data_IF_084818768045
#
_entry.id   IF_084818768045
#
_cell.length_a   1.000
_cell.length_b   1.000
_cell.length_c   1.000
_cell.angle_alpha   90.00
_cell.angle_beta   90.00
_cell.angle_gamma   90.00
#
_symmetry.space_group_name_H-M   'P 1'
#
loop_
_entity.id
_entity.type
_entity.pdbx_description
1 polymer ?
#
# COMPACT_ATOMS: atom_id res chain seq x y z
N UNK A 1 -18.68 6.31 -5.11
CA UNK A 1 -17.75 5.84 -5.74
C UNK A 1 -17.80 5.23 -7.45
N UNK A 2 -16.81 5.57 -8.41
CA UNK A 2 -17.15 4.79 -9.58
C UNK A 2 -17.21 3.28 -9.42
N UNK A 3 -18.56 2.81 -9.96
CA UNK A 3 -18.94 1.81 -9.53
C UNK A 3 -18.19 0.45 -10.99
N UNK A 4 -17.13 0.00 -10.97
CA UNK A 4 -16.33 -0.55 -12.18
C UNK A 4 -17.56 -2.36 -12.19
N UNK A 5 -18.22 -2.57 -11.16
CA UNK A 5 -18.84 -3.40 -11.32
C UNK A 5 -19.75 -3.86 -12.76
N UNK A 6 -19.93 -2.93 -13.02
CA UNK A 6 -20.84 -3.10 -14.42
C UNK A 6 -20.42 -3.46 -15.75
N UNK A 7 -20.52 -3.90 -16.59
CA UNK A 7 -20.02 -3.77 -18.01
C UNK A 7 -19.81 -2.59 -18.37
N UNK A 8 -20.83 -1.64 -18.48
CA UNK A 8 -21.21 -0.11 -19.17
C UNK A 8 -19.59 0.36 -18.46
N UNK A 9 -19.31 0.07 -17.10
CA UNK A 9 -18.18 1.39 -16.29
C UNK A 9 -16.79 1.04 -17.42
N UNK A 10 -16.51 -0.33 -17.63
CA UNK A 10 -15.19 -0.83 -17.84
C UNK A 10 -14.42 -0.03 -18.71
N UNK A 11 -15.14 0.35 -19.96
CA UNK A 11 -14.44 1.30 -20.59
C UNK A 11 -13.95 2.38 -20.20
N UNK A 12 -14.43 3.10 -19.54
CA UNK A 12 -13.92 4.23 -18.89
C UNK A 12 -12.89 3.69 -17.70
N UNK A 13 -13.04 3.01 -17.14
CA UNK A 13 -11.88 2.03 -16.32
C UNK A 13 -10.32 2.01 -17.26
N UNK A 14 -10.51 1.47 -18.42
CA UNK A 14 -9.38 1.30 -19.22
C UNK A 14 -9.29 2.64 -19.45
N UNK A 15 -9.78 3.52 -19.90
CA UNK A 15 -9.44 4.50 -20.90
C UNK A 15 -9.13 5.71 -19.58
N UNK A 16 -9.46 5.64 -18.38
CA UNK A 16 -8.90 6.73 -17.03
C UNK A 16 -8.21 6.22 -16.44
N UNK A 17 -8.29 4.77 -15.79
CA UNK A 17 -7.26 4.57 -14.52
C UNK A 17 -6.64 3.28 -15.20
N UNK A 18 -5.82 3.13 -16.50
CA UNK A 18 -5.52 2.33 -16.90
C UNK A 18 -4.69 1.19 -15.97
N UNK A 19 -3.80 1.44 -15.47
CA UNK A 19 -3.05 1.29 -14.27
C UNK A 19 -3.67 0.14 -13.16
N UNK A 20 -5.00 1.05 -12.62
CA UNK A 20 -5.93 0.29 -11.78
C UNK A 20 -6.36 -1.37 -12.57
N UNK A 21 -6.66 -0.73 -14.23
CA UNK A 21 -7.67 -2.01 -14.66
C UNK A 21 -6.26 -2.88 -14.83
N UNK A 22 -5.33 -2.82 -15.36
CA UNK A 22 -4.31 -3.47 -15.28
C UNK A 22 -3.69 -4.07 -13.95
N UNK A 23 -4.02 -3.48 -12.82
CA UNK A 23 -3.62 -4.26 -11.44
C UNK A 23 -4.53 -5.49 -11.56
N UNK A 24 -5.67 -4.67 -11.32
CA UNK A 24 -6.97 -6.20 -11.34
C UNK A 24 -6.80 -7.00 -11.98
N UNK A 25 -6.44 -6.87 -13.33
CA UNK A 25 -6.54 -7.82 -14.41
C UNK A 25 -5.18 -9.16 -13.91
N UNK A 26 -4.26 -8.40 -13.21
CA UNK A 26 -3.18 -9.10 -12.97
C UNK A 26 -3.36 -9.89 -11.48
N UNK A 27 -4.23 -9.48 -11.12
CA UNK A 27 -4.38 -10.46 -9.48
C UNK A 27 -5.56 -11.13 -10.14
N UNK A 28 -6.63 -10.60 -10.80
CA UNK A 28 -7.77 -12.08 -11.31
C UNK A 28 -7.44 -12.79 -11.99
N UNK A 29 -6.34 -12.43 -12.73
CA UNK A 29 -5.21 -13.93 -13.83
C UNK A 29 -4.94 -14.74 -12.87
N UNK A 30 -4.84 -14.85 -11.08
CA UNK A 30 -4.30 -15.74 -10.31
C UNK A 30 -5.13 -16.32 -10.04
N UNK A 31 -6.13 -16.24 -9.94
CA UNK A 31 -7.80 -17.38 -9.85
C UNK A 31 -8.04 -17.32 -10.49
N UNK A 32 -8.28 -17.59 -11.79
CA UNK A 32 -8.85 -17.36 -13.20
C UNK A 32 -8.73 -18.82 -13.58
N UNK A 33 -9.64 -20.17 -13.36
CA UNK A 33 -9.81 -21.13 -13.76
C UNK A 33 -9.83 -21.45 -15.28
N UNK A 34 -9.23 -21.46 -16.53
CA UNK A 34 -9.53 -21.29 -17.54
C UNK A 34 -9.89 -22.89 -18.37
N UNK A 35 -10.88 -22.55 -19.17
CA UNK A 35 -10.79 -24.21 -19.36
C UNK A 35 -10.20 -24.34 -20.79
N UNK A 36 -10.08 -25.72 -21.51
CA UNK A 36 -9.81 -26.15 -22.89
C UNK A 36 -7.82 -26.46 -22.41
N UNK A 37 -7.20 -26.60 -23.84
CA UNK A 37 -5.84 -27.08 -23.33
C UNK A 37 -4.93 -26.11 -22.97
N UNK A 38 -4.10 -26.24 -22.28
CA UNK A 38 -3.30 -25.41 -21.45
C UNK A 38 -4.16 -24.46 -20.27
N UNK A 39 -4.90 -25.12 -19.95
CA UNK A 39 -5.76 -24.40 -18.80
C UNK A 39 -4.71 -24.18 -17.43
N UNK A 40 -3.86 -24.80 -17.32
CA UNK A 40 -3.23 -24.66 -16.08
C UNK A 40 -2.04 -23.39 -16.41
N UNK A 41 -1.40 -23.33 -18.08
CA UNK A 41 -0.52 -22.57 -17.91
C UNK A 41 -0.89 -21.12 -18.77
N UNK A 42 -1.91 -21.47 -18.84
CA UNK A 42 -2.50 -19.97 -19.82
C UNK A 42 -2.34 -18.99 -18.91
N UNK A 43 -3.28 -19.35 -17.28
CA UNK A 43 -2.77 -18.08 -16.48
C UNK A 43 -1.49 -17.42 -15.66
N UNK A 44 -0.61 -18.56 -15.77
CA UNK A 44 0.79 -17.94 -15.61
C UNK A 44 1.15 -17.12 -16.58
N UNK A 45 0.96 -17.79 -17.88
CA UNK A 45 1.62 -16.72 -19.33
C UNK A 45 0.54 -15.02 -19.28
N UNK A 46 -0.48 -15.06 -18.99
CA UNK A 46 -1.26 -14.13 -18.63
C UNK A 46 -0.69 -12.97 -17.70
N UNK A 47 -0.48 -13.98 -16.72
CA UNK A 47 -0.35 -13.13 -15.30
C UNK A 47 1.48 -12.46 -15.39
N UNK A 48 2.21 -13.24 -16.19
CA UNK A 48 3.21 -12.51 -16.13
C UNK A 48 3.44 -11.47 -17.50
N UNK A 49 2.58 -11.67 -18.27
CA UNK A 49 2.57 -10.50 -19.80
C UNK A 49 2.13 -9.65 -18.55
N UNK A 50 1.10 -9.66 -18.20
CA UNK A 50 0.13 -8.42 -17.06
C UNK A 50 1.07 -7.94 -16.25
N UNK A 51 2.18 -8.24 -15.83
CA UNK A 51 2.72 -7.94 -14.63
C UNK A 51 3.95 -7.23 -15.36
N UNK A 52 4.71 -7.74 -16.24
CA UNK A 52 5.57 -6.90 -17.32
C UNK A 52 5.21 -5.78 -18.03
N UNK A 53 3.94 -5.65 -17.89
CA UNK A 53 3.14 -4.56 -18.01
C UNK A 53 3.17 -3.28 -17.24
N UNK A 54 2.61 -3.74 -16.36
CA UNK A 54 2.47 -3.33 -14.78
C UNK A 54 3.63 -2.50 -14.35
N UNK A 55 4.79 -2.93 -14.52
CA UNK A 55 6.19 -3.05 -14.26
C UNK A 55 6.50 -2.00 -14.92
N UNK A 56 6.45 -1.70 -16.77
CA UNK A 56 6.66 -0.82 -16.90
C UNK A 56 6.23 0.50 -17.02
N UNK A 57 4.26 0.42 -16.58
CA UNK A 57 3.92 1.66 -16.21
C UNK A 57 4.57 2.44 -14.67
N UNK A 58 4.56 1.17 -14.11
CA UNK A 58 5.26 2.05 -12.40
C UNK A 58 6.63 2.15 -12.53
N UNK A 59 7.55 1.66 -13.60
CA UNK A 59 8.94 2.41 -13.87
C UNK A 59 8.28 4.10 -14.68
N UNK A 60 7.85 3.81 -15.14
CA UNK A 60 7.23 5.32 -15.86
C UNK A 60 6.50 6.34 -14.90
N UNK A 61 5.97 5.89 -13.54
CA UNK A 61 5.58 7.13 -12.52
C UNK A 61 6.65 7.30 -12.07
N UNK A 62 7.30 6.13 -11.67
CA UNK A 62 8.82 6.44 -10.42
C UNK A 62 9.63 7.40 -11.36
N UNK A 63 9.51 7.61 -12.53
CA UNK A 63 10.41 8.59 -12.96
C UNK A 63 10.35 9.60 -14.12
N UNK A 64 8.56 9.83 -13.52
CA UNK A 64 7.81 10.55 -14.61
C UNK A 64 8.01 10.67 -15.97
N UNK A 65 8.10 9.81 -16.25
CA UNK A 65 8.23 9.74 -18.05
C UNK A 65 6.87 9.52 -18.36
N UNK A 66 5.78 9.62 -17.90
CA UNK A 66 4.25 9.50 -18.45
C UNK A 66 4.18 10.65 -19.48
N UNK A 67 4.11 10.05 -20.77
CA UNK A 67 3.46 10.89 -21.80
C UNK A 67 2.00 11.62 -21.35
N UNK A 68 2.26 13.14 -20.62
CA UNK A 68 1.08 14.31 -20.59
C UNK A 68 0.62 13.88 -21.99
N UNK A 69 -0.66 13.30 -22.14
CA UNK A 69 -1.69 13.12 -23.30
C UNK A 69 -1.61 14.38 -23.87
N UNK A 70 -0.95 14.78 -24.70
CA UNK A 70 -1.48 16.30 -25.66
C UNK A 70 -2.66 16.11 -26.15
N UNK A 71 -4.04 15.95 -25.41
CA UNK A 71 -5.41 16.07 -25.98
C UNK A 71 -5.80 17.38 -26.09
N UNK A 72 -5.89 17.83 -26.76
CA UNK A 72 -5.82 19.23 -26.93
C UNK A 72 -7.07 20.36 -26.13
N UNK A 73 -7.43 19.83 -24.86
CA UNK A 73 -8.09 20.09 -23.85
C UNK A 73 -7.11 20.78 -22.99
N UNK A 74 -5.63 20.13 -22.71
CA UNK A 74 -4.76 20.63 -21.41
C UNK A 74 -3.47 21.06 -22.46
N UNK A 75 -3.70 21.39 -23.34
CA UNK A 75 -2.81 22.58 -23.86
C UNK A 75 -2.67 24.06 -23.03
N UNK A 76 -1.65 23.60 -21.81
CA UNK A 76 -1.87 24.87 -21.11
C UNK A 76 -1.59 24.34 -19.72
N UNK A 77 -2.01 23.50 -19.28
CA UNK A 77 -1.79 22.82 -17.69
C UNK A 77 -0.93 22.77 -17.33
N UNK A 78 -0.12 23.23 -16.51
CA UNK A 78 0.92 23.09 -16.05
C UNK A 78 0.98 21.86 -15.34
N UNK A 79 2.41 20.69 -15.19
CA UNK A 79 2.25 19.45 -14.71
C UNK A 79 1.23 19.51 -13.31
N UNK A 80 1.47 20.67 -12.57
CA UNK A 80 1.24 20.94 -11.26
C UNK A 80 -0.18 21.17 -10.86
N UNK A 81 -1.10 21.78 -12.05
CA UNK A 81 -1.80 22.09 -11.62
C UNK A 81 -2.93 20.99 -11.78
N UNK A 82 -4.04 20.23 -10.42
CA UNK A 82 -4.47 19.80 -10.57
C UNK A 82 -6.16 19.46 -10.38
N UNK A 83 -6.70 19.64 -11.97
CA UNK A 83 -7.73 18.93 -12.32
C UNK A 83 -8.29 17.31 -11.61
N UNK A 84 -8.73 16.86 -10.66
CA UNK A 84 -9.00 15.60 -10.15
C UNK A 84 -10.20 14.51 -11.43
N UNK A 85 -11.03 15.79 -11.88
CA UNK A 85 -11.67 15.54 -12.18
C UNK A 85 -11.86 14.57 -14.25
N UNK A 86 -10.79 15.06 -14.59
CA UNK A 86 -10.87 15.25 -16.30
C UNK A 86 -9.14 14.36 -16.34
N UNK A 87 -8.39 13.66 -15.37
CA UNK A 87 -7.38 13.62 -15.45
C UNK A 87 -7.24 12.20 -16.02
N UNK A 88 -6.47 11.65 -16.42
CA UNK A 88 -5.85 10.92 -17.22
C UNK A 88 -4.48 10.51 -17.38
N UNK A 89 -4.13 9.45 -17.55
CA UNK A 89 -2.29 8.62 -17.44
C UNK A 89 -2.09 8.30 -16.08
N UNK A 90 -0.97 8.12 -15.81
CA UNK A 90 -0.76 7.37 -14.10
C UNK A 90 -0.87 7.97 -13.02
N UNK A 91 -1.10 9.51 -13.10
CA UNK A 91 -1.19 9.91 -11.74
C UNK A 91 -2.69 9.97 -11.00
N UNK A 92 -3.43 8.93 -11.32
CA UNK A 92 -4.88 9.02 -10.82
C UNK A 92 -5.19 8.60 -9.47
N UNK A 93 -5.90 8.48 -9.14
CA UNK A 93 -6.44 8.06 -7.91
C UNK A 93 -6.35 6.39 -7.82
N UNK A 94 -7.03 6.05 -8.95
CA UNK A 94 -6.52 4.40 -8.66
C UNK A 94 -5.55 3.63 -9.16
N UNK A 95 -3.89 4.65 -9.82
CA UNK A 95 -2.68 4.72 -9.32
C UNK A 95 -2.67 4.32 -8.09
N UNK A 96 -2.82 5.16 -6.84
CA UNK A 96 -2.82 5.14 -5.81
C UNK A 96 -2.92 4.19 -5.53
N UNK A 97 -4.84 3.93 -5.49
CA UNK A 97 -5.14 2.16 -5.07
C UNK A 97 -4.28 1.12 -5.73
N UNK A 98 -3.92 1.51 -7.03
CA UNK A 98 -2.99 -0.04 -7.87
C UNK A 98 -2.02 -0.12 -6.84
N UNK A 99 -1.26 0.77 -6.70
CA UNK A 99 0.03 0.34 -5.62
C UNK A 99 -0.35 -0.12 -4.23
N UNK A 100 -1.13 0.72 -3.86
CA UNK A 100 -2.04 -0.28 -2.33
C UNK A 100 -2.22 -1.51 -2.36
N UNK A 101 -3.23 -2.04 -3.85
CA UNK A 101 -3.04 -3.13 -4.28
C UNK A 101 -1.98 -4.08 -4.31
N UNK A 102 -1.09 -3.94 -4.61
CA UNK A 102 -0.09 -4.58 -5.07
C UNK A 102 1.02 -4.84 -3.42
N UNK A 103 0.72 -3.87 -2.25
CA UNK A 103 1.08 -4.25 -1.13
C UNK A 103 0.18 -5.61 -0.32
N UNK A 104 -0.79 -5.97 -0.69
CA UNK A 104 -1.53 -6.85 -0.44
C UNK A 104 -1.23 -8.01 -1.19
N UNK A 105 -1.52 -7.80 -2.58
CA UNK A 105 -1.03 -8.60 -3.45
C UNK A 105 0.30 -8.76 -4.51
N UNK A 106 0.93 -9.10 -3.85
CA UNK A 106 2.49 -9.75 -4.24
C UNK A 106 2.55 -10.01 -5.82
N UNK A 107 2.88 -9.97 -6.57
CA UNK A 107 3.16 -10.96 -8.26
C UNK A 107 4.22 -11.41 -7.79
N UNK A 108 3.81 -12.68 -8.39
CA UNK A 108 4.61 -13.85 -8.25
C UNK A 108 5.92 -13.41 -8.35
N UNK A 109 6.59 -12.92 -9.35
CA UNK A 109 7.81 -12.41 -9.79
C UNK A 109 8.58 -11.73 -8.75
N UNK A 110 7.75 -10.46 -7.92
CA UNK A 110 8.50 -10.22 -6.73
C UNK A 110 9.02 -10.78 -5.36
N UNK A 111 8.56 -12.08 -5.46
CA UNK A 111 9.37 -13.18 -4.41
C UNK A 111 10.54 -13.58 -4.59
N UNK A 112 11.29 -13.51 -5.79
CA UNK A 112 12.41 -13.96 -6.46
C UNK A 112 13.27 -13.02 -6.67
N UNK A 113 14.69 -12.80 -6.98
CA UNK A 113 15.86 -12.43 -6.65
C UNK A 113 15.24 -12.04 -8.47
N UNK A 114 15.73 -10.70 -8.79
CA UNK A 114 15.86 -10.82 -10.44
C UNK A 114 16.79 -11.90 -10.96
N UNK A 115 16.75 -11.98 -12.38
CA UNK A 115 17.54 -12.94 -12.89
C UNK A 115 18.91 -12.66 -12.91
N UNK A 116 19.22 -11.18 -13.31
CA UNK A 116 20.25 -10.28 -13.54
C UNK A 116 20.57 -10.11 -11.86
N UNK A 117 21.67 -11.02 -11.16
CA UNK A 117 22.07 -11.55 -9.93
C UNK A 117 23.46 -10.61 -10.14
N UNK A 118 23.12 -9.18 -10.12
CA UNK A 118 24.58 -7.94 -10.00
C UNK A 118 25.14 -7.61 -8.72
N UNK A 119 24.87 -7.99 -8.00
CA UNK A 119 24.38 -7.71 -6.48
C UNK A 119 26.30 -7.12 -6.35
N UNK A 120 26.86 -7.52 -6.71
CA UNK A 120 28.22 -7.09 -6.64
C UNK A 120 28.80 -6.76 -7.82
N UNK A 121 29.42 -5.47 -8.37
CA UNK A 121 29.84 -5.35 -9.51
C UNK A 121 31.47 -5.50 -9.67
N UNK A 122 31.88 -5.08 -7.66
CA UNK A 122 33.02 -5.53 -7.51
C UNK A 122 32.97 -6.08 -5.63
N UNK A 123 33.82 -7.20 -5.47
CA UNK A 123 33.89 -7.49 -4.16
C UNK A 123 34.84 -6.60 -3.46
N UNK A 124 34.52 -6.13 -2.35
CA UNK A 124 35.75 -5.50 -1.65
C UNK A 124 37.09 -6.67 -1.22
N UNK A 125 38.12 -6.40 -1.31
CA UNK A 125 39.10 -7.03 -1.37
C UNK A 125 39.43 -7.76 0.01
N UNK A 126 38.64 -7.39 1.37
CA UNK A 126 38.64 -8.37 2.16
C UNK A 126 37.65 -9.29 2.34
N UNK A 127 36.39 -9.08 1.46
CA UNK A 127 35.53 -10.19 1.07
C UNK A 127 36.29 -11.49 0.72
N UNK A 128 36.89 -11.20 -0.32
CA UNK A 128 37.86 -12.12 -1.47
C UNK A 128 38.79 -12.95 -0.77
N UNK A 129 39.18 -12.79 0.56
CA UNK A 129 39.94 -13.14 1.52
C UNK A 129 39.02 -14.04 2.47
N UNK A 130 37.91 -13.65 3.17
CA UNK A 130 36.87 -14.10 3.86
C UNK A 130 36.23 -15.51 2.88
N UNK A 131 35.83 -15.82 1.80
CA UNK A 131 35.22 -16.60 0.91
C UNK A 131 35.86 -18.01 1.02
N UNK A 132 37.35 -18.01 0.60
CA UNK A 132 38.25 -19.61 0.89
C UNK A 132 38.27 -19.73 2.21
N UNK A 133 38.13 -19.08 3.39
CA UNK A 133 38.13 -19.35 4.64
C UNK A 133 36.82 -19.88 5.78
N UNK A 134 35.63 -19.21 4.50
CA UNK A 134 34.18 -19.92 5.02
C UNK A 134 33.66 -20.97 5.67
N UNK A 135 34.50 -21.95 4.92
CA UNK A 135 34.24 -23.87 4.81
C UNK A 135 34.17 -24.05 6.38
N UNK A 136 34.74 -23.80 7.21
CA UNK A 136 35.02 -24.12 8.52
C UNK A 136 34.17 -23.35 9.73
N UNK A 137 33.56 -22.63 9.58
CA UNK A 137 32.35 -21.68 11.03
C UNK A 137 31.33 -22.38 11.19
N UNK A 138 31.26 -23.58 11.70
CA UNK A 138 29.93 -24.38 11.78
C UNK A 138 29.05 -24.11 12.49
N UNK A 139 28.43 -22.62 13.05
CA UNK A 139 27.72 -22.22 14.41
C UNK A 139 26.57 -20.98 13.63
N UNK A 140 26.17 -21.54 12.20
CA UNK A 140 24.53 -20.64 12.15
C UNK A 140 23.65 -21.76 12.08
N UNK A 141 22.78 -21.21 12.45
CA UNK A 141 21.46 -22.46 12.89
C UNK A 141 20.48 -22.64 11.41
N UNK A 142 21.19 -24.22 11.05
CA UNK A 142 21.03 -24.53 9.86
C UNK A 142 18.96 -24.92 9.55
N UNK A 143 18.77 -24.62 8.93
CA UNK A 143 17.15 -25.00 8.66
C UNK A 143 17.10 -26.10 8.61
N UNK A 144 15.60 -26.53 7.91
CA UNK A 144 15.26 -27.44 7.26
C UNK A 144 16.03 -27.77 5.86
N UNK A 145 17.44 -28.97 5.93
CA UNK A 145 17.68 -29.00 4.29
C UNK A 145 19.13 -28.76 4.04
N UNK A 146 19.41 -27.87 5.50
CA UNK A 146 20.69 -27.42 5.31
C UNK A 146 21.40 -25.99 4.88
N UNK A 147 20.10 -25.27 4.71
CA UNK A 147 19.90 -23.69 4.34
C UNK A 147 19.90 -22.86 5.76
N UNK A 148 20.74 -21.83 5.58
CA UNK A 148 20.50 -21.22 6.41
C UNK A 148 19.10 -20.58 7.27
N UNK A 149 18.77 -20.40 8.18
CA UNK A 149 17.40 -19.91 8.23
C UNK A 149 16.95 -18.14 7.63
N UNK A 150 18.35 -17.69 7.67
CA UNK A 150 17.88 -16.31 6.98
C UNK A 150 17.45 -16.73 5.61
N UNK A 151 17.94 -17.90 4.59
CA UNK A 151 17.39 -18.09 2.92
C UNK A 151 16.06 -18.31 3.49
N UNK A 152 15.59 -18.48 3.99
CA UNK A 152 13.94 -18.87 4.21
C UNK A 152 13.08 -17.38 4.84
N UNK A 153 14.01 -16.43 5.33
CA UNK A 153 12.81 -15.41 5.42
C UNK A 153 13.50 -14.36 4.73
N UNK A 154 14.22 -14.65 3.90
CA UNK A 154 14.76 -13.31 2.83
C UNK A 154 13.48 -13.44 2.19
N UNK A 155 12.58 -13.78 1.25
CA UNK A 155 11.37 -13.18 0.68
C UNK A 155 10.46 -13.27 1.55
N UNK A 156 10.31 -12.74 2.65
CA UNK A 156 9.81 -12.02 3.94
C UNK A 156 10.04 -10.42 3.88
N UNK A 157 11.37 -10.50 4.11
CA UNK A 157 12.04 -9.05 4.34
C UNK A 157 11.74 -8.60 2.99
N UNK A 158 12.01 -9.13 1.99
CA UNK A 158 12.18 -8.45 0.61
C UNK A 158 10.96 -8.07 0.19
N UNK A 159 9.74 -8.98 0.52
CA UNK A 159 8.47 -8.18 0.33
C UNK A 159 8.24 -7.18 1.53
N UNK A 160 8.40 -7.08 2.40
CA UNK A 160 8.34 -5.60 3.21
C UNK A 160 8.62 -4.62 3.05
N UNK A 161 10.26 -4.76 2.40
CA UNK A 161 11.07 -3.51 1.67
C UNK A 161 10.14 -3.02 0.70
N UNK A 162 9.77 -4.59 -0.03
CA UNK A 162 8.97 -3.89 -1.50
C UNK A 162 7.53 -2.72 -0.94
N UNK A 163 6.67 -3.59 -0.16
CA UNK A 163 5.43 -2.60 0.52
C UNK A 163 5.83 -1.38 0.88
N UNK A 164 7.06 -1.28 1.72
CA UNK A 164 7.63 0.12 2.17
C UNK A 164 7.71 0.98 0.82
N UNK A 165 8.26 0.39 -0.30
CA UNK A 165 8.38 1.27 -1.12
C UNK A 165 7.32 1.79 -1.91
N UNK A 166 6.48 0.69 -1.97
CA UNK A 166 5.50 0.64 -2.77
C UNK A 166 4.29 1.83 -2.63
N UNK A 167 4.18 1.72 -0.82
CA UNK A 167 3.15 2.42 -0.54
C UNK A 167 3.98 4.17 -0.16
N UNK A 168 5.02 3.87 -0.13
CA UNK A 168 6.10 5.04 0.12
C UNK A 168 5.30 6.24 -1.27
N UNK A 169 5.55 5.73 -2.48
CA UNK A 169 5.39 5.91 -3.53
C UNK A 169 3.76 6.28 -3.60
N UNK A 170 3.22 5.06 -3.42
CA UNK A 170 1.26 6.09 -3.07
C UNK A 170 0.81 6.99 -2.15
N UNK A 171 1.95 7.28 -1.38
CA UNK A 171 1.61 7.92 -0.69
C UNK A 171 2.26 9.88 -1.14
N UNK A 172 3.52 9.45 -1.79
CA UNK A 172 4.09 10.73 -2.66
C UNK A 172 3.14 10.90 -3.57
N UNK A 173 2.46 10.00 -4.34
CA UNK A 173 1.89 10.24 -5.44
C UNK A 173 0.34 10.86 -4.67
N UNK A 174 -0.08 10.79 -3.40
CA UNK A 174 -1.37 11.01 -3.29
C UNK A 174 -1.37 12.24 -2.46
N UNK A 175 0.04 13.13 -2.07
CA UNK A 175 0.46 14.68 -2.12
C UNK A 175 -0.36 15.44 -3.06
N UNK A 176 0.70 15.00 -4.48
CA UNK A 176 0.61 15.31 -5.07
C UNK A 176 -0.96 15.70 -6.15
N UNK A 177 -1.17 14.41 -6.02
CA UNK A 177 -2.82 14.91 -6.70
C UNK A 177 -3.69 15.39 -5.54
N UNK A 178 -3.38 15.86 -4.37
CA UNK A 178 -3.70 16.64 -3.32
C UNK A 178 -5.14 15.77 -2.48
N UNK A 179 -5.09 14.42 -2.21
CA UNK A 179 -5.98 14.05 -1.52
C UNK A 179 -5.44 14.22 0.30
N UNK A 180 -4.71 14.84 0.52
CA UNK A 180 -4.54 15.55 1.58
C UNK A 180 -4.85 16.86 2.11
N UNK A 181 -5.43 17.32 0.58
CA UNK A 181 -5.24 19.15 1.03
C UNK A 181 -6.93 19.09 1.25
N UNK A 182 -6.60 20.08 2.60
CA UNK A 182 -7.98 20.35 3.71
C UNK A 182 -9.06 21.16 3.00
N UNK A 183 -8.05 21.83 2.08
CA UNK A 183 -8.93 22.71 1.39
C UNK A 183 -9.69 22.19 -0.23
N UNK A 184 -10.42 21.69 -0.52
CA UNK A 184 -10.58 21.38 -2.17
C UNK A 184 -10.40 22.11 -2.98
N UNK A 185 -10.54 23.56 -2.33
CA UNK A 185 -10.48 25.01 -3.13
C UNK A 185 -9.74 24.61 -4.77
N UNK A 186 -8.06 24.10 -5.10
CA UNK A 186 -7.57 23.41 -6.14
C UNK A 186 -8.21 22.38 -6.69
N UNK A 187 -9.20 21.44 -6.31
CA UNK A 187 -10.02 20.79 -6.75
C UNK A 187 -11.41 21.79 -7.22
N UNK A 188 -11.21 22.51 -6.91
CA UNK A 188 -12.95 23.38 -7.40
C UNK A 188 -12.74 24.39 -8.20
N UNK A 189 -11.44 24.74 -9.15
CA UNK A 189 -11.42 25.61 -9.61
C UNK A 189 -12.16 25.43 -10.81
N UNK A 190 -12.52 24.96 -11.44
CA UNK A 190 -13.51 24.34 -12.65
C UNK A 190 -14.92 23.45 -12.38
N UNK A 191 -15.28 23.93 -11.36
CA UNK A 191 -16.58 22.88 -10.66
C UNK A 191 -17.96 23.35 -12.28
N UNK A 192 -18.26 24.68 -12.29
CA UNK A 192 -18.91 25.07 -13.60
C UNK A 192 -19.20 23.96 -14.74
N UNK A 193 -18.55 22.88 -14.74
CA UNK A 193 -18.67 22.05 -15.63
C UNK A 193 -18.95 20.51 -15.52
N UNK A 194 -18.88 20.42 -14.33
CA UNK A 194 -19.29 19.34 -13.66
C UNK A 194 -20.38 18.70 -12.91
N UNK A 195 -21.07 17.79 -12.92
CA UNK A 195 -22.26 17.46 -12.05
C UNK A 195 -21.50 17.49 -10.46
N UNK A 196 -22.27 17.97 -9.59
CA UNK A 196 -22.63 17.46 -8.15
C UNK A 196 -22.21 16.75 -7.19
N UNK A 197 -22.90 15.36 -8.24
CA UNK A 197 -22.93 13.72 -7.67
C UNK A 197 -21.04 13.17 -8.10
N UNK A 198 -20.61 13.73 -9.38
CA UNK A 198 -19.62 13.71 -9.52
C UNK A 198 -18.28 13.58 -8.83
N UNK A 199 -18.51 14.97 -8.19
CA UNK A 199 -17.47 15.97 -7.18
C UNK A 199 -18.16 15.36 -5.75
N UNK A 200 -19.39 15.04 -5.22
CA UNK A 200 -19.49 13.72 -4.30
C UNK A 200 -18.67 12.79 -4.36
N UNK A 201 -18.90 11.84 -5.67
CA UNK A 201 -18.20 10.62 -5.52
C UNK A 201 -16.70 10.58 -5.76
N UNK A 202 -16.00 11.44 -6.21
CA UNK A 202 -14.54 11.75 -6.52
C UNK A 202 -14.09 11.95 -4.52
N UNK A 203 -15.20 13.35 -4.03
CA UNK A 203 -14.34 13.07 -2.87
C UNK A 203 -14.73 12.10 -1.60
N UNK A 204 -15.64 11.30 -1.78
CA UNK A 204 -15.62 10.08 -0.94
C UNK A 204 -14.57 9.18 -1.30
N UNK A 205 -14.30 8.82 -2.73
CA UNK A 205 -12.98 8.03 -3.03
C UNK A 205 -11.66 8.49 -2.58
N UNK A 206 -11.69 10.23 -2.48
CA UNK A 206 -10.18 10.73 -2.11
C UNK A 206 -10.23 9.98 -0.72
N UNK A 207 -11.07 10.53 0.11
CA UNK A 207 -11.08 10.81 1.57
C UNK A 207 -10.87 8.71 1.52
N UNK A 208 -11.45 7.91 1.03
CA UNK A 208 -11.13 6.30 1.54
C UNK A 208 -10.05 6.04 1.28
N UNK A 209 -9.37 6.43 0.18
CA UNK A 209 -8.08 6.63 -0.48
C UNK A 209 -7.24 6.95 0.94
N UNK A 210 -7.28 7.77 1.51
CA UNK A 210 -6.50 8.93 2.50
C UNK A 210 -6.64 7.73 3.68
N UNK A 211 -7.55 7.37 3.96
CA UNK A 211 -8.15 6.40 5.33
C UNK A 211 -7.39 5.27 5.45
N UNK A 212 -7.30 4.63 4.48
CA UNK A 212 -6.36 3.56 3.86
C UNK A 212 -4.73 3.19 3.75
N UNK A 213 -4.37 4.78 3.00
CA UNK A 213 -3.37 4.84 3.15
C UNK A 213 -2.87 5.32 4.72
N UNK A 214 -3.62 5.81 5.31
CA UNK A 214 -3.00 6.06 6.87
C UNK A 214 -3.09 4.28 7.38
N UNK A 215 -4.00 3.78 7.79
CA UNK A 215 -4.00 2.32 8.17
C UNK A 215 -2.70 1.85 7.71
N UNK A 216 -2.64 1.30 6.09
CA UNK A 216 -1.63 0.45 5.53
C UNK A 216 0.09 1.06 5.97
N UNK A 217 0.04 2.63 5.77
CA UNK A 217 1.56 3.33 6.13
C UNK A 217 1.89 2.69 7.84
N UNK A 218 1.08 2.94 8.36
CA UNK A 218 1.03 2.90 9.93
C UNK A 218 1.45 1.32 11.04
N UNK A 219 0.56 0.21 9.50
CA UNK A 219 0.67 -1.33 9.53
C UNK A 219 2.12 -1.76 9.57
N UNK A 220 2.53 -0.96 7.86
CA UNK A 220 3.82 -1.26 7.88
C UNK A 220 5.26 -0.73 8.25
N UNK A 221 5.13 0.66 8.54
CA UNK A 221 5.99 1.17 9.84
C UNK A 221 6.49 0.60 10.79
N UNK A 222 5.45 0.00 11.30
CA UNK A 222 5.50 -0.62 12.58
C UNK A 222 6.06 -2.02 12.77
N UNK A 223 5.68 -2.94 11.31
CA UNK A 223 6.33 -4.21 11.11
C UNK A 223 7.79 -4.33 10.89
N UNK A 224 7.73 -3.27 9.64
CA UNK A 224 9.17 -2.82 9.12
C UNK A 224 10.58 -2.25 10.36
N UNK A 225 10.01 -1.32 11.17
CA UNK A 225 10.51 -1.27 12.69
C UNK A 225 11.35 0.34 12.43
N UNK A 226 10.04 0.41 10.94
CA UNK A 226 10.80 2.34 10.74
C UNK A 226 9.83 3.43 11.22
N UNK A 227 10.02 4.26 11.25
CA UNK A 227 9.49 5.55 11.53
C UNK A 227 8.63 6.22 10.06
N UNK A 228 7.86 6.56 10.34
CA UNK A 228 7.05 6.95 9.06
C UNK A 228 7.20 8.45 8.66
N UNK A 229 7.78 8.43 7.37
CA UNK A 229 8.53 9.92 6.90
C UNK A 229 7.50 10.87 7.20
N UNK A 230 6.46 11.25 7.36
CA UNK A 230 5.77 12.35 6.87
C UNK A 230 5.51 12.78 8.65
N UNK A 231 5.43 14.30 8.47
CA UNK A 231 4.88 15.05 9.78
C UNK A 231 3.70 14.63 10.48
N UNK A 232 3.91 14.20 11.72
CA UNK A 232 2.67 14.00 12.80
C UNK A 232 1.20 13.96 11.76
N UNK A 233 1.10 15.26 11.64
CA UNK A 233 -0.66 15.84 11.64
C UNK A 233 -0.76 15.39 10.14
N UNK A 234 0.04 14.45 9.68
CA UNK A 234 -0.75 14.18 8.40
C UNK A 234 -0.99 12.23 8.59
N UNK A 235 -0.06 12.25 9.40
CA UNK A 235 -0.06 10.32 9.26
C UNK A 235 -0.62 9.95 10.84
N UNK A 236 -1.71 10.28 11.05
CA UNK A 236 -2.60 10.24 12.60
C UNK A 236 -3.52 9.56 12.11
N UNK A 237 -3.86 8.14 11.76
CA UNK A 237 -5.52 7.86 11.50
C UNK A 237 -6.23 8.17 12.35
N UNK A 238 -6.06 9.23 13.56
CA UNK A 238 -6.98 9.43 14.33
C UNK A 238 -7.66 10.83 13.87
N UNK A 239 -7.44 11.83 12.90
CA UNK A 239 -7.66 12.49 12.48
C UNK A 239 -8.14 12.47 11.38
N UNK A 240 -8.76 11.00 10.78
CA UNK A 240 -10.40 10.55 10.10
C UNK A 240 -11.12 11.28 10.36
N UNK A 241 -11.87 11.61 9.70
CA UNK A 241 -13.31 12.66 9.26
C UNK A 241 -14.34 10.93 10.06
N UNK A 242 -14.03 10.13 9.43
CA UNK A 242 -14.66 8.60 10.02
C UNK A 242 -14.27 7.99 11.41
N UNK A 243 -13.47 8.47 12.17
CA UNK A 243 -12.57 8.33 13.55
C UNK A 243 -13.74 8.01 14.81
N UNK A 244 -14.75 8.78 14.61
CA UNK A 244 -16.08 8.61 15.44
C UNK A 244 -16.89 7.99 14.69
N UNK A 245 -17.36 6.98 15.36
CA UNK A 245 -18.32 6.38 15.03
C UNK A 245 -20.12 6.82 14.49
N UNK A 246 -19.87 7.92 15.24
CA UNK A 246 -20.93 8.75 14.79
C UNK A 246 -21.13 9.52 13.58
N UNK A 247 -19.76 9.66 12.93
CA UNK A 247 -19.38 10.10 11.40
C UNK A 247 -19.63 8.83 10.87
N UNK A 248 -19.86 7.57 10.82
CA UNK A 248 -20.22 6.55 9.95
C UNK A 248 -21.51 6.30 9.68
N UNK A 249 -21.95 6.74 8.32
CA UNK A 249 -22.56 6.32 7.81
C UNK A 249 -24.01 5.24 7.88
N UNK A 250 -24.83 4.61 8.65
CA UNK A 250 -25.59 3.96 9.02
C UNK A 250 -25.65 2.76 7.86
N UNK A 251 -25.75 1.36 8.24
CA UNK A 251 -25.69 0.75 6.68
C UNK A 251 -24.72 0.13 5.83
N UNK A 252 -23.45 1.28 6.03
CA UNK A 252 -22.61 1.13 4.90
C UNK A 252 -21.41 0.34 5.51
N UNK A 253 -21.09 -0.96 5.15
CA UNK A 253 -20.46 -1.64 5.81
C UNK A 253 -18.72 -1.45 5.32
N UNK A 254 -18.76 -0.89 4.11
CA UNK A 254 -17.16 -0.33 3.91
C UNK A 254 -17.04 0.53 4.99
N UNK A 255 -17.69 1.75 5.09
CA UNK A 255 -17.10 2.47 6.19
C UNK A 255 -16.99 2.45 7.26
N UNK A 256 -17.76 1.55 7.63
CA UNK A 256 -17.80 0.49 9.51
C UNK A 256 -16.04 -0.36 9.18
N UNK A 257 -15.51 -1.05 7.86
CA UNK A 257 -14.55 -1.97 8.03
C UNK A 257 -13.61 -1.10 8.55
N UNK A 258 -13.49 0.33 7.27
CA UNK A 258 -12.39 1.28 7.59
C UNK A 258 -12.65 2.08 9.02
N UNK A 259 -13.66 2.42 9.86
CA UNK A 259 -13.83 2.94 11.14
C UNK A 259 -12.76 1.64 11.90
N UNK A 260 -12.96 0.92 11.99
CA UNK A 260 -12.35 -0.42 12.51
C UNK A 260 -11.05 -0.65 12.58
N UNK A 261 -10.39 -0.53 11.16
CA UNK A 261 -9.12 -0.34 10.34
C UNK A 261 -8.02 0.39 11.33
N UNK A 262 -8.73 2.41 11.06
CA UNK A 262 -8.17 3.58 11.49
C UNK A 262 -8.13 3.11 13.16
N UNK A 263 -9.14 2.80 13.56
CA UNK A 263 -9.10 2.83 15.51
C UNK A 263 -8.05 1.37 15.78
N UNK A 264 -7.89 0.35 14.98
CA UNK A 264 -7.01 -0.88 14.97
C UNK A 264 -5.31 -0.05 14.94
N UNK A 265 -5.44 0.38 13.37
CA UNK A 265 -3.90 1.22 13.13
C UNK A 265 -3.41 2.41 14.22
N UNK A 266 -4.80 3.24 14.92
CA UNK A 266 -4.03 4.10 15.84
C UNK A 266 -3.67 3.30 16.73
N UNK A 267 -3.93 2.22 17.72
CA UNK A 267 -4.10 1.30 18.85
C UNK A 267 -2.41 1.19 18.11
N UNK A 268 -2.09 0.63 17.45
CA UNK A 268 -1.17 0.03 16.36
C UNK A 268 0.08 1.14 16.97
N UNK A 269 0.06 2.13 16.19
CA UNK A 269 0.74 3.55 16.48
C UNK A 269 1.12 3.75 17.61
N UNK A 270 0.50 3.61 19.23
CA UNK A 270 0.33 4.00 20.42
C UNK A 270 1.71 2.70 21.15
N UNK A 271 1.35 1.50 20.50
CA UNK A 271 1.94 0.58 20.64
C UNK A 271 3.26 0.65 20.23
N UNK A 272 3.44 1.24 19.20
CA UNK A 272 4.90 1.28 18.09
C UNK A 272 5.82 2.41 18.71
N UNK A 273 5.34 3.24 18.92
CA UNK A 273 5.76 4.07 19.94
C UNK A 273 6.23 4.05 21.13
N UNK A 274 5.29 3.51 22.03
CA UNK A 274 5.69 3.57 23.40
C UNK A 274 6.17 1.81 23.42
N UNK A 275 6.10 0.93 23.36
CA UNK A 275 6.61 -0.63 23.49
C UNK A 275 8.01 -0.78 22.07
N UNK A 276 7.66 -0.73 21.04
CA UNK A 276 8.75 -0.69 20.06
C UNK A 276 9.26 0.53 19.72
N UNK A 277 9.16 1.23 20.35
CA UNK A 277 10.05 2.51 19.22
C UNK A 277 11.76 2.34 19.08
N UNK A 278 12.61 1.93 20.09
CA UNK A 278 13.51 1.09 19.91
C UNK A 278 13.94 -0.10 20.19
N UNK A 279 15.19 -1.33 19.56
CA UNK A 279 15.32 -2.18 20.39
C UNK A 279 16.06 -2.10 21.63
N UNK A 280 16.49 -1.17 21.75
CA UNK A 280 16.93 -0.42 23.38
C UNK A 280 16.34 -0.58 24.60
N UNK A 281 15.14 0.40 24.28
CA UNK A 281 14.04 0.68 25.27
C UNK A 281 12.99 -0.55 25.01
N UNK A 282 12.81 -1.20 24.33
CA UNK A 282 12.03 -2.15 24.17
C UNK A 282 12.83 -3.85 24.97
N UNK A 283 13.95 -3.63 25.07
CA UNK A 283 14.62 -4.71 26.20
C UNK A 283 14.64 -3.68 27.06
N UNK A 284 14.90 -2.78 27.67
CA UNK A 284 14.85 -2.22 29.01
C UNK A 284 13.67 -2.16 29.65
N UNK A 285 12.47 -2.25 29.02
CA UNK A 285 11.04 -2.48 28.64
C UNK A 285 10.74 -3.90 29.93
N UNK A 286 11.19 -4.79 29.16
CA UNK A 286 11.09 -6.16 29.36
C UNK A 286 11.61 -6.91 30.76
N UNK A 287 13.14 -6.20 30.44
CA UNK A 287 14.31 -6.52 32.24
C UNK A 287 13.79 -5.43 32.78
N UNK A 288 13.02 -4.87 33.01
CA UNK A 288 12.19 -3.85 33.87
C UNK A 288 11.19 -4.36 34.49
N UNK A 289 10.00 -5.64 33.23
CA UNK A 289 9.00 -5.73 33.67
C UNK A 289 7.94 -4.30 33.78
N UNK A 290 8.29 -3.01 33.20
CA UNK A 290 7.71 -2.38 33.03
C UNK A 290 5.98 -2.37 32.03
N UNK A 291 6.60 -3.38 30.83
CA UNK A 291 5.71 -3.82 29.43
C UNK A 291 4.51 -4.45 30.66
N UNK A 292 4.15 -4.75 31.56
CA UNK A 292 3.20 -4.88 32.11
C UNK A 292 2.26 -3.94 32.68
N UNK A 293 2.69 -2.77 33.07
CA UNK A 293 1.63 -1.32 33.11
C UNK A 293 1.01 -1.19 32.00
N UNK A 294 2.30 -1.35 30.47
CA UNK A 294 2.06 -0.71 29.68
C UNK A 294 0.85 -1.67 28.85
N UNK A 295 0.63 -2.76 28.84
CA UNK A 295 0.00 -3.86 28.28
C UNK A 295 -1.53 -3.22 29.24
N UNK A 296 -1.37 -3.33 30.56
CA UNK A 296 -2.52 -3.06 31.72
C UNK A 296 -3.72 -1.69 30.78
N UNK A 297 -2.47 -0.68 30.40
CA UNK A 297 -3.07 0.78 29.52
C UNK A 297 -3.59 0.41 28.18
N UNK A 298 -3.25 -0.30 27.41
CA UNK A 298 -3.53 -0.95 26.23
C UNK A 298 -4.87 -2.09 26.36
N UNK A 299 -4.87 -3.00 27.34
CA UNK A 299 -5.96 -3.69 26.73
C UNK A 299 -6.90 -2.86 27.22
N UNK A 300 -7.61 -2.54 27.66
CA UNK A 300 -9.06 -1.75 27.64
C UNK A 300 -9.39 -1.41 26.51
N UNK A 301 -8.68 -0.51 25.69
CA UNK A 301 -8.50 0.03 24.51
C UNK A 301 -8.43 -0.84 23.38
N UNK A 302 -8.19 -2.05 23.54
CA UNK A 302 -8.33 -3.32 22.10
C UNK A 302 -9.46 -3.97 22.83
N UNK A 303 -9.91 -3.89 24.13
CA UNK A 303 -11.51 -4.36 24.55
C UNK A 303 -12.42 -4.00 23.88
N UNK A 304 -12.50 -2.59 24.16
CA UNK A 304 -13.07 -1.34 23.40
C UNK A 304 -13.63 -1.60 22.22
N UNK A 305 -12.21 -1.71 21.37
CA UNK A 305 -12.40 -1.78 19.89
C UNK A 305 -12.99 -3.26 19.65
N UNK A 306 -12.62 -4.58 19.98
CA UNK A 306 -12.79 -5.34 20.01
C UNK A 306 -14.58 -5.80 20.00
N UNK A 307 -15.28 -5.25 20.98
CA UNK A 307 -16.83 -5.17 21.52
C UNK A 307 -17.30 -4.35 20.46
N UNK A 308 -16.74 -3.40 19.78
CA UNK A 308 -17.77 -2.77 18.44
C UNK A 308 -17.36 -3.11 17.41
N UNK A 309 -16.34 -4.45 16.79
CA UNK A 309 -16.14 -5.38 15.74
C UNK A 309 -17.71 -6.31 16.27
N UNK A 310 -17.73 -6.86 17.38
CA UNK A 310 -17.99 -8.00 17.80
C UNK A 310 -19.79 -7.51 17.50
N UNK A 311 -19.94 -6.06 18.15
CA UNK A 311 -21.18 -5.39 18.15
C UNK A 311 -21.99 -5.43 16.48
N UNK A 312 -20.64 -5.22 15.34
CA UNK A 312 -21.20 -4.99 14.15
C UNK A 312 -21.02 -6.24 13.21
N UNK A 313 -20.18 -7.58 13.61
CA UNK A 313 -20.64 -9.13 12.73
C UNK A 313 -21.75 -9.47 13.49
N UNK A 314 -22.39 -9.08 14.23
CA UNK A 314 -23.53 -10.01 14.75
C UNK A 314 -24.83 -9.34 14.39
N UNK A 315 -24.49 -8.25 13.62
CA UNK A 315 -26.17 -7.43 13.01
C UNK A 315 -25.98 -8.51 11.35
#
# INVERSE_FOLDING_TARGET
MPEYASLNSHTALLEDEPMLAVTILTIASRHMKLTGPGSQSRPYAIHQKLWSYLEGMINRLVWGQEQFSSSAHNAGQFGSDIIPYFRKGLRTLGTVESLMLLTEWHPRSMHFPPDDDDSELMLPEQMAMQSESDDRSGDSIKGIGGQRIDTWLEPCWRSDRICWMLLSMAMSLAFEIGVFDENTARHMAELNLVSDEKIRAYDRRRLHVKDLLLVYTTQTSGRVGLITMLPQNYCDPALSHIFDIRNVPHGQTKEMVIHLWLKIAAIMKTGNEELFANRALTRDIIRTGRYKEMLQNLYPVLTSWRQTLDSYVLE
#
